data_IF_070106630384
#
_entry.id   IF_070106630384
#
_cell.length_a   1.000
_cell.length_b   1.000
_cell.length_c   1.000
_cell.angle_alpha   90.00
_cell.angle_beta   90.00
_cell.angle_gamma   90.00
#
_symmetry.space_group_name_H-M   'P 1'
#
loop_
_entity.id
_entity.type
_entity.pdbx_description
1 polymer ?
#
# COMPACT_ATOMS: atom_id res chain seq x y z
N UNK A 1 -4.33 30.14 -7.90
CA UNK A 1 -4.58 28.71 -7.65
C UNK A 1 -5.22 27.83 -8.38
N UNK A 2 -4.96 26.82 -8.78
CA UNK A 2 -5.22 26.28 -10.14
C UNK A 2 -7.13 26.02 -9.89
N UNK A 3 -7.64 26.07 -10.75
CA UNK A 3 -8.73 26.19 -11.30
C UNK A 3 -9.35 24.72 -10.40
N UNK A 4 -8.70 23.62 -10.45
CA UNK A 4 -9.28 22.29 -10.43
C UNK A 4 -8.30 21.80 -9.12
N UNK A 5 -7.87 22.62 -8.02
CA UNK A 5 -7.45 22.19 -6.72
C UNK A 5 -8.37 21.14 -6.03
N UNK A 6 -9.77 21.56 -5.81
CA UNK A 6 -10.88 20.99 -5.10
C UNK A 6 -11.46 19.79 -6.14
N UNK A 7 -11.10 19.89 -7.21
CA UNK A 7 -12.14 18.91 -8.11
C UNK A 7 -11.86 17.56 -8.23
N UNK A 8 -12.52 17.02 -8.11
CA UNK A 8 -12.99 15.39 -7.96
C UNK A 8 -12.62 14.69 -9.50
N UNK A 9 -11.65 13.44 -9.58
CA UNK A 9 -10.67 13.19 -10.98
C UNK A 9 -11.95 12.85 -11.77
N UNK A 10 -13.51 12.53 -11.88
CA UNK A 10 -14.01 12.22 -12.78
C UNK A 10 -14.38 13.56 -13.28
N UNK A 11 -14.44 14.74 -12.81
CA UNK A 11 -14.72 16.17 -13.42
C UNK A 11 -13.40 16.85 -13.59
N UNK A 12 -12.31 16.22 -13.88
CA UNK A 12 -11.02 16.44 -14.39
C UNK A 12 -11.22 16.56 -15.61
N UNK A 13 -10.86 17.57 -16.42
CA UNK A 13 -10.94 17.44 -18.05
C UNK A 13 -9.54 16.66 -18.60
N UNK A 14 -9.47 16.23 -19.44
CA UNK A 14 -8.51 14.85 -20.72
C UNK A 14 -7.09 15.80 -21.28
N UNK A 15 -6.30 15.21 -20.67
CA UNK A 15 -5.23 16.25 -20.78
C UNK A 15 -4.22 16.83 -20.13
N UNK A 16 -5.03 16.82 -18.55
CA UNK A 16 -3.99 17.85 -18.13
C UNK A 16 -3.64 16.99 -16.49
N UNK A 17 -3.01 15.53 -16.62
CA UNK A 17 -2.46 14.69 -15.81
C UNK A 17 -1.01 14.51 -16.33
N UNK A 18 -0.57 13.86 -15.77
CA UNK A 18 1.28 13.17 -15.78
C UNK A 18 0.69 12.06 -16.69
N UNK A 19 2.27 11.51 -16.87
CA UNK A 19 2.45 10.30 -17.61
C UNK A 19 3.17 9.47 -16.88
N UNK A 20 2.41 7.97 -16.79
CA UNK A 20 3.43 7.12 -15.97
C UNK A 20 4.20 6.92 -16.02
N UNK A 21 5.74 6.83 -15.33
CA UNK A 21 7.02 6.73 -15.62
C UNK A 21 7.19 8.13 -16.44
N UNK A 22 6.83 9.05 -16.19
CA UNK A 22 7.06 10.80 -16.89
C UNK A 22 8.03 11.36 -15.41
N UNK A 23 8.95 12.32 -15.82
CA UNK A 23 9.71 12.72 -15.17
C UNK A 23 9.29 12.80 -13.42
N UNK A 24 7.99 13.56 -13.62
CA UNK A 24 7.11 13.78 -12.43
C UNK A 24 6.55 12.88 -11.62
N UNK A 25 6.07 11.58 -12.11
CA UNK A 25 6.13 10.67 -11.89
C UNK A 25 7.06 9.61 -10.69
N UNK A 26 8.67 9.97 -12.07
CA UNK A 26 9.95 9.49 -11.24
C UNK A 26 10.11 10.37 -10.15
N UNK A 27 10.15 11.77 -10.14
CA UNK A 27 10.48 12.42 -8.97
C UNK A 27 9.95 12.07 -7.54
N UNK A 28 8.56 11.59 -7.78
CA UNK A 28 7.64 11.27 -6.48
C UNK A 28 8.08 9.77 -6.17
N UNK A 29 8.42 8.99 -6.60
CA UNK A 29 8.87 7.75 -6.22
C UNK A 29 10.32 7.90 -6.05
N UNK A 30 11.12 8.91 -6.62
CA UNK A 30 12.45 9.16 -6.15
C UNK A 30 12.60 10.19 -4.37
N UNK A 31 11.37 10.63 -4.23
CA UNK A 31 11.43 11.38 -3.18
C UNK A 31 10.87 10.96 -2.17
N UNK A 32 9.87 10.02 -2.49
CA UNK A 32 8.98 8.70 -1.39
C UNK A 32 10.22 7.91 -1.16
N UNK A 33 11.05 7.45 -1.82
CA UNK A 33 11.96 6.29 -1.34
C UNK A 33 13.11 6.89 -0.75
N UNK A 34 13.80 7.94 -1.28
CA UNK A 34 14.45 8.83 -0.02
C UNK A 34 13.88 8.84 1.46
N UNK A 35 12.25 9.30 1.11
CA UNK A 35 11.70 9.78 2.90
C UNK A 35 11.99 8.51 3.17
N UNK A 36 11.61 7.72 3.16
CA UNK A 36 11.05 6.23 3.82
C UNK A 36 12.64 6.06 3.64
N UNK A 37 13.54 5.80 3.62
CA UNK A 37 15.16 5.75 4.01
C UNK A 37 15.35 6.63 5.30
N UNK A 38 14.75 7.63 5.19
CA UNK A 38 15.29 9.03 6.41
C UNK A 38 14.76 8.60 7.38
N UNK A 39 13.42 8.19 6.81
CA UNK A 39 12.77 7.87 8.00
C UNK A 39 12.88 6.54 8.82
N UNK A 40 13.58 5.41 8.05
CA UNK A 40 13.79 4.21 8.47
C UNK A 40 15.33 4.56 9.26
N UNK A 41 16.40 5.32 8.97
CA UNK A 41 16.94 6.28 9.68
C UNK A 41 17.21 6.42 11.26
N UNK A 42 16.28 7.73 11.03
CA UNK A 42 15.33 8.09 12.29
C UNK A 42 14.59 7.04 13.09
N UNK A 43 13.80 6.43 12.55
CA UNK A 43 13.15 5.24 13.51
C UNK A 43 13.96 4.30 14.29
N UNK A 44 15.26 3.72 13.81
CA UNK A 44 15.94 3.16 13.96
C UNK A 44 16.89 3.68 15.09
N UNK A 45 16.82 5.30 15.22
CA UNK A 45 17.66 6.14 16.08
C UNK A 45 16.62 6.10 17.67
N UNK A 46 15.17 5.74 17.59
CA UNK A 46 14.20 6.50 18.59
C UNK A 46 13.82 4.82 19.60
N UNK A 47 14.05 5.62 20.59
CA UNK A 47 13.53 4.78 22.02
C UNK A 47 12.00 3.72 21.45
N UNK A 48 11.69 2.63 22.08
CA UNK A 48 10.36 1.94 21.70
C UNK A 48 9.22 3.24 22.10
N UNK A 49 8.86 4.09 23.19
CA UNK A 49 7.99 5.23 23.35
C UNK A 49 7.86 5.78 21.76
N UNK A 50 9.32 6.38 21.81
CA UNK A 50 8.71 7.40 20.05
C UNK A 50 8.58 6.79 19.10
N UNK A 51 9.29 5.55 18.63
CA UNK A 51 8.45 4.72 17.49
C UNK A 51 7.00 4.76 17.42
N UNK A 52 6.53 4.32 18.89
CA UNK A 52 5.09 3.82 18.72
C UNK A 52 4.46 5.38 18.51
N UNK A 53 4.93 6.43 18.65
CA UNK A 53 4.69 7.63 18.68
C UNK A 53 4.72 8.23 17.13
N UNK A 54 5.57 8.00 16.75
CA UNK A 54 6.34 7.98 15.31
C UNK A 54 5.61 7.62 14.55
N UNK A 55 4.93 6.25 14.71
CA UNK A 55 4.16 5.03 13.68
C UNK A 55 2.51 5.73 14.28
N UNK A 56 2.34 6.16 14.74
CA UNK A 56 0.50 6.63 15.30
C UNK A 56 0.58 7.80 14.68
N UNK A 57 1.86 8.59 14.54
CA UNK A 57 1.40 10.29 14.21
C UNK A 57 1.45 9.81 12.63
N UNK A 58 1.93 9.17 12.11
CA UNK A 58 1.90 8.88 10.78
C UNK A 58 0.95 8.06 9.93
N UNK A 59 0.17 7.65 10.81
CA UNK A 59 -0.96 6.32 10.77
C UNK A 59 -1.72 7.43 11.08
N UNK A 60 -2.32 8.69 11.82
CA UNK A 60 -3.15 9.64 12.06
C UNK A 60 -2.91 10.79 10.95
N UNK A 61 -1.79 11.21 10.09
CA UNK A 61 -1.30 11.60 8.84
C UNK A 61 -2.09 10.81 8.34
N UNK A 62 -2.03 9.96 7.76
CA UNK A 62 -2.53 9.62 6.46
C UNK A 62 -4.27 9.24 6.49
N UNK A 63 -4.46 9.06 7.88
CA UNK A 63 -6.26 8.94 8.24
C UNK A 63 -6.86 10.20 8.09
N UNK A 64 -5.96 11.44 8.49
CA UNK A 64 -6.34 12.70 8.27
C UNK A 64 -6.94 13.27 6.95
N UNK A 65 -5.46 12.75 5.81
CA UNK A 65 -5.37 13.38 4.64
C UNK A 65 -6.69 12.86 4.06
N UNK A 66 -7.14 11.22 4.67
CA UNK A 66 -8.58 10.91 4.24
C UNK A 66 -9.75 11.52 4.23
N UNK A 67 -9.90 11.46 5.63
CA UNK A 67 -11.09 12.22 5.59
C UNK A 67 -10.75 13.80 5.53
N UNK A 68 -9.92 14.49 5.39
CA UNK A 68 -10.26 15.60 4.95
C UNK A 68 -10.49 15.78 3.14
N UNK A 69 -10.17 14.78 2.60
CA UNK A 69 -10.80 14.45 1.40
C UNK A 69 -12.22 14.54 0.69
N UNK A 70 -12.73 13.37 1.35
CA UNK A 70 -13.90 13.08 2.29
C UNK A 70 -14.70 14.02 2.02
N UNK A 71 -14.46 14.72 3.46
CA UNK A 71 -15.65 16.31 3.99
C UNK A 71 -15.27 16.75 2.94
N UNK A 72 -14.21 17.32 1.76
CA UNK A 72 -14.24 18.51 0.63
C UNK A 72 -15.04 17.50 -0.08
N UNK A 73 -15.32 16.78 -0.46
CA UNK A 73 -15.94 16.24 -1.19
C UNK A 73 -17.51 16.06 -0.66
N UNK A 74 -17.94 15.99 0.51
CA UNK A 74 -18.87 16.33 1.07
C UNK A 74 -19.54 17.21 0.79
N UNK A 75 -18.87 18.29 1.58
CA UNK A 75 -18.70 19.90 1.26
C UNK A 75 -19.36 20.37 -0.42
N UNK A 76 -18.62 19.26 -1.14
CA UNK A 76 -18.58 20.05 -2.43
C UNK A 76 -19.63 19.75 -3.31
N UNK A 77 -20.50 18.84 -2.86
CA UNK A 77 -21.43 17.61 -3.33
C UNK A 77 -20.88 16.10 -4.35
N UNK A 78 -19.55 16.32 -4.09
CA UNK A 78 -18.99 15.44 -5.65
C UNK A 78 -18.87 13.94 -4.53
N UNK A 79 -18.83 13.77 -3.68
CA UNK A 79 -19.07 12.70 -2.97
C UNK A 79 -19.61 11.54 -3.73
N UNK A 80 -19.04 10.17 -3.76
CA UNK A 80 -19.42 8.87 -4.63
C UNK A 80 -18.99 7.72 -3.62
N UNK A 81 -19.65 6.70 -4.06
CA UNK A 81 -19.34 5.33 -3.25
C UNK A 81 -17.75 4.98 -3.19
N UNK A 82 -17.26 5.56 -4.44
CA UNK A 82 -15.74 5.30 -5.28
C UNK A 82 -14.76 5.61 -3.97
N UNK A 83 -15.30 6.85 -3.00
CA UNK A 83 -14.69 7.61 -2.02
C UNK A 83 -14.27 6.62 -0.55
N UNK A 84 -15.64 5.74 -0.68
CA UNK A 84 -15.63 4.70 0.61
C UNK A 84 -14.14 4.21 1.25
N UNK A 85 -13.31 4.24 1.97
CA UNK A 85 -12.32 3.23 2.00
C UNK A 85 -12.64 1.82 2.13
N UNK A 86 -12.98 1.03 0.78
CA UNK A 86 -13.10 -0.54 1.26
C UNK A 86 -12.00 -1.17 0.22
N UNK A 87 -11.30 0.34 -0.31
CA UNK A 87 -10.13 -0.31 -1.14
C UNK A 87 -8.88 -0.80 -0.04
N UNK A 88 -7.82 -1.78 -0.60
CA UNK A 88 -6.94 -1.90 0.07
C UNK A 88 -6.11 -1.63 0.50
N UNK A 89 -5.75 0.05 -0.04
CA UNK A 89 -5.20 1.21 0.77
C UNK A 89 -6.40 2.25 2.15
N UNK A 90 -7.43 1.25 1.34
CA UNK A 90 -8.43 2.47 2.69
C UNK A 90 -8.30 1.54 4.28
N UNK A 91 -8.23 -0.26 3.93
CA UNK A 91 -8.13 -0.89 5.00
C UNK A 91 -6.69 -1.03 5.84
N UNK A 92 -5.34 -0.83 4.83
CA UNK A 92 -4.43 -0.61 4.86
C UNK A 92 -4.48 0.60 6.19
N UNK A 93 -4.84 1.69 6.44
CA UNK A 93 -4.97 2.85 7.17
C UNK A 93 -5.24 2.33 8.62
N UNK A 94 -6.90 1.63 8.72
CA UNK A 94 -6.84 1.59 9.91
C UNK A 94 -5.97 0.49 10.51
N UNK A 95 -5.86 -0.79 9.64
CA UNK A 95 -4.75 -2.07 10.16
C UNK A 95 -3.35 -1.76 10.33
N UNK A 96 -2.63 0.07 10.14
CA UNK A 96 -1.46 0.10 10.30
C UNK A 96 -1.42 0.89 11.74
N UNK A 97 -2.70 1.61 11.33
CA UNK A 97 -2.93 2.80 12.90
C UNK A 97 -2.86 1.61 14.05
N UNK A 98 -3.81 0.46 13.41
CA UNK A 98 -4.83 -0.97 14.64
C UNK A 98 -3.15 -1.42 15.18
N UNK A 99 -2.33 -1.86 14.14
CA UNK A 99 -0.84 -2.12 14.84
C UNK A 99 0.13 -1.35 15.54
N UNK A 100 0.28 -0.01 15.14
CA UNK A 100 0.90 0.84 16.27
C UNK A 100 -0.10 1.04 17.57
N UNK A 101 -0.76 0.81 17.70
CA UNK A 101 -1.64 1.07 18.81
C UNK A 101 -1.78 -0.36 19.70
N UNK A 102 -1.90 -1.25 18.96
CA UNK A 102 -2.16 -2.94 19.33
C UNK A 102 -1.01 -3.54 18.44
N UNK A 103 0.82 -3.61 18.60
CA UNK A 103 1.10 -4.62 18.17
C UNK A 103 0.98 -5.88 18.11
N UNK A 104 0.80 -6.48 17.62
CA UNK A 104 0.69 -7.92 17.27
C UNK A 104 1.20 -8.85 16.02
N UNK A 105 1.82 -9.94 16.09
CA UNK A 105 2.82 -10.68 15.05
C UNK A 105 1.41 -10.70 13.77
N UNK A 106 0.53 -11.16 14.29
CA UNK A 106 -0.68 -11.08 12.81
C UNK A 106 -0.52 -9.61 11.91
N UNK A 107 -0.96 -8.91 12.33
CA UNK A 107 -1.44 -7.80 12.08
C UNK A 107 -0.23 -7.04 11.54
N UNK A 108 1.35 -6.99 12.28
CA UNK A 108 2.21 -6.93 11.74
C UNK A 108 3.02 -7.43 10.32
N UNK A 109 1.94 -8.86 10.32
CA UNK A 109 2.64 -9.54 8.80
C UNK A 109 1.84 -8.95 8.05
N UNK A 110 0.64 -8.64 8.04
CA UNK A 110 -0.54 -8.16 7.18
C UNK A 110 -0.07 -6.78 6.70
N UNK A 111 0.26 -6.20 7.66
CA UNK A 111 0.97 -4.40 6.98
C UNK A 111 2.19 -4.34 5.87
N UNK A 112 3.26 -5.98 6.33
CA UNK A 112 4.60 -6.21 5.69
C UNK A 112 4.21 -7.26 4.36
N UNK A 113 3.64 -7.97 4.36
CA UNK A 113 3.28 -8.73 3.35
C UNK A 113 1.81 -8.73 2.41
N UNK A 114 0.60 -7.57 2.84
CA UNK A 114 -0.58 -7.54 1.70
C UNK A 114 -0.47 -5.93 1.58
N UNK A 115 -0.09 -5.11 3.19
CA UNK A 115 -0.77 -4.09 2.91
C UNK A 115 0.49 -2.74 2.05
N UNK A 116 1.57 -2.85 2.31
CA UNK A 116 3.30 -2.67 1.86
C UNK A 116 2.95 -3.07 0.40
N UNK A 117 2.75 -4.39 -0.42
CA UNK A 117 2.85 -4.32 -1.65
C UNK A 117 1.11 -3.75 -2.28
N UNK A 118 0.50 -3.75 -1.83
CA UNK A 118 -0.61 -2.79 -1.90
C UNK A 118 -0.13 -1.44 -2.07
N UNK A 119 0.28 -0.45 -1.54
CA UNK A 119 0.72 0.82 -1.13
C UNK A 119 2.10 1.15 -2.54
N UNK A 120 2.57 0.19 -2.51
CA UNK A 120 3.79 -0.05 -3.40
C UNK A 120 3.27 -0.59 -4.94
N UNK A 121 2.14 -1.12 -5.18
CA UNK A 121 1.28 -1.34 -6.23
C UNK A 121 0.80 0.04 -6.68
N UNK A 122 -0.14 0.61 -5.44
CA UNK A 122 -0.62 2.10 -6.25
C UNK A 122 0.43 2.91 -6.54
N UNK A 123 1.21 3.44 -5.61
CA UNK A 123 2.60 4.27 -6.04
C UNK A 123 3.12 3.79 -7.77
N UNK A 124 3.47 2.41 -7.76
CA UNK A 124 4.16 2.29 -9.21
C UNK A 124 2.97 1.96 -10.36
N UNK A 125 1.62 2.17 -10.43
CA UNK A 125 0.70 2.08 -11.41
C UNK A 125 -0.41 2.70 -10.59
N UNK A 126 -0.06 3.96 -10.52
CA UNK A 126 -1.20 5.04 -9.93
C UNK A 126 -2.18 5.37 -10.92
N UNK A 127 -3.63 5.05 -10.23
CA UNK A 127 -4.82 5.08 -11.00
C UNK A 127 -5.51 6.67 -10.75
N UNK A 128 -4.30 7.33 -10.30
CA UNK A 128 -4.81 8.91 -10.69
C UNK A 128 -3.68 9.79 -11.50
N UNK A 129 -3.36 9.18 -12.79
CA UNK A 129 -2.62 9.91 -14.05
C UNK A 129 -3.30 10.66 -14.00
N UNK A 130 -4.64 11.37 -14.43
CA UNK A 130 -5.46 12.03 -15.10
C UNK A 130 -5.68 13.14 -14.33
N UNK A 131 -4.55 13.47 -12.98
CA UNK A 131 -4.76 14.73 -11.71
C UNK A 131 -3.87 15.56 -12.75
N UNK A 132 -4.30 16.82 -12.43
CA UNK A 132 -2.97 17.22 -12.39
C UNK A 132 -2.25 18.14 -11.41
N UNK A 133 -1.12 18.42 -11.29
CA UNK A 133 -0.13 18.57 -9.87
C UNK A 133 -0.24 19.13 -9.23
N UNK A 134 -1.42 20.40 -9.14
CA UNK A 134 -1.76 20.91 -8.52
C UNK A 134 -3.15 20.37 -7.43
N UNK A 135 -3.94 19.72 -8.14
CA UNK A 135 -4.97 18.65 -7.92
C UNK A 135 -4.39 18.27 -6.17
N UNK A 136 -5.62 18.34 -4.53
CA UNK A 136 -5.54 17.49 -3.81
C UNK A 136 -5.67 16.20 -3.52
N UNK A 137 -6.35 15.49 -4.48
CA UNK A 137 -6.35 14.16 -4.74
C UNK A 137 -5.07 14.05 -5.13
N UNK A 138 -4.32 14.67 -6.16
CA UNK A 138 -3.44 14.12 -6.65
C UNK A 138 -2.29 14.12 -5.00
N UNK A 139 -1.56 15.59 -4.50
CA UNK A 139 -0.81 15.16 -4.04
C UNK A 139 -1.15 14.29 -2.27
N UNK A 140 -2.38 14.06 -1.91
CA UNK A 140 -2.89 13.31 -1.23
C UNK A 140 -2.46 12.04 -1.65
N UNK A 141 -3.50 11.52 -2.71
CA UNK A 141 -2.68 10.03 -3.06
C UNK A 141 -1.30 9.56 -3.22
N UNK A 142 -0.23 10.66 -3.53
CA UNK A 142 0.95 9.92 -3.33
C UNK A 142 1.16 9.80 -1.76
N UNK A 143 1.07 11.35 -0.76
CA UNK A 143 1.79 11.47 0.43
C UNK A 143 0.98 9.87 1.04
N UNK A 144 -0.26 9.84 1.12
CA UNK A 144 -0.67 8.74 1.41
C UNK A 144 -0.41 7.42 0.98
N UNK A 145 -0.06 7.18 -0.35
CA UNK A 145 0.81 5.94 -0.35
C UNK A 145 2.30 6.14 0.16
N UNK A 146 2.58 7.09 0.43
CA UNK A 146 4.34 7.30 0.90
C UNK A 146 3.99 6.57 2.64
N UNK A 147 2.91 7.26 3.04
CA UNK A 147 3.12 6.76 4.44
C UNK A 147 3.07 5.58 4.25
N UNK A 148 1.72 4.70 4.16
CA UNK A 148 1.55 3.54 3.68
C UNK A 148 2.60 2.42 3.66
N UNK A 149 3.53 2.68 3.22
CA UNK A 149 4.63 2.46 2.36
C UNK A 149 5.68 2.45 3.79
N UNK A 150 5.95 3.70 4.07
CA UNK A 150 6.63 3.69 5.31
C UNK A 150 6.79 3.32 6.40
N UNK A 151 5.63 3.00 6.70
CA UNK A 151 5.26 2.42 8.10
C UNK A 151 5.75 0.87 7.92
N UNK A 152 5.29 -0.08 7.43
CA UNK A 152 5.77 -1.27 7.93
C UNK A 152 6.92 -1.07 7.35
N UNK A 153 7.55 -1.11 6.46
CA UNK A 153 9.31 -0.66 6.22
C UNK A 153 10.34 -0.11 7.41
N UNK A 154 9.70 0.88 8.01
CA UNK A 154 10.42 1.94 9.17
C UNK A 154 10.57 0.25 10.39
N UNK A 155 8.98 0.44 10.36
CA UNK A 155 9.00 -1.04 11.37
C UNK A 155 9.53 -2.25 11.41
N UNK A 156 9.85 -2.92 10.14
CA UNK A 156 10.71 -3.85 9.76
C UNK A 156 12.27 -3.42 10.30
N UNK A 157 12.75 -2.45 9.63
CA UNK A 157 13.94 -1.88 9.62
C UNK A 157 14.21 -2.21 11.11
N UNK A 158 13.33 -1.31 11.93
CA UNK A 158 13.90 -0.84 13.40
C UNK A 158 13.83 -2.68 14.12
N UNK A 159 12.61 -3.30 13.70
CA UNK A 159 12.51 -4.91 14.36
C UNK A 159 11.15 -5.09 15.18
N UNK A 160 10.80 -4.10 15.18
CA UNK A 160 9.12 -3.89 15.63
C UNK A 160 8.47 -4.66 14.79
N UNK A 161 8.69 -5.24 13.81
CA UNK A 161 7.66 -5.86 12.70
C UNK A 161 8.91 -6.58 12.31
N UNK A 162 8.58 -8.02 12.48
CA UNK A 162 9.47 -9.54 11.90
C UNK A 162 8.68 -10.09 11.13
N UNK A 163 9.17 -10.09 9.77
CA UNK A 163 8.27 -11.08 8.85
C UNK A 163 8.79 -12.63 9.01
N UNK A 164 7.48 -13.47 9.27
CA UNK A 164 7.79 -14.58 9.24
C UNK A 164 6.67 -15.60 8.21
N UNK A 165 7.46 -15.95 7.25
CA UNK A 165 7.00 -16.75 5.98
C UNK A 165 5.90 -17.94 6.97
N UNK A 166 5.65 -17.98 7.63
CA UNK A 166 5.26 -19.36 8.29
C UNK A 166 3.84 -18.97 8.65
N UNK A 167 3.61 -17.25 8.49
CA UNK A 167 2.02 -16.72 8.74
C UNK A 167 1.89 -16.36 7.80
N UNK A 168 2.16 -16.44 6.19
CA UNK A 168 1.49 -16.20 5.08
C UNK A 168 0.06 -17.39 4.75
N UNK A 169 -0.15 -18.59 5.49
CA UNK A 169 -1.00 -18.97 4.85
C UNK A 169 -2.38 -18.56 5.55
N UNK A 170 -2.07 -17.81 6.84
CA UNK A 170 -3.09 -17.01 7.50
C UNK A 170 -3.26 -15.73 7.37
N UNK A 171 -2.10 -15.05 6.60
CA UNK A 171 -2.40 -13.45 6.17
C UNK A 171 -3.33 -14.05 4.45
N UNK A 172 -2.71 -14.79 3.98
CA UNK A 172 -3.92 -15.62 2.30
C UNK A 172 -5.24 -15.79 3.25
N UNK A 173 -5.16 -16.20 4.14
CA UNK A 173 -6.98 -16.30 4.47
C UNK A 173 -7.52 -15.24 4.69
N UNK A 174 -6.84 -14.39 5.46
CA UNK A 174 -7.15 -12.83 5.56
C UNK A 174 -7.72 -12.45 4.63
N UNK A 175 -6.70 -11.93 3.44
CA UNK A 175 -7.01 -11.38 2.24
C UNK A 175 -8.36 -12.05 1.59
N UNK A 176 -8.30 -13.33 1.51
CA UNK A 176 -9.53 -13.81 1.24
C UNK A 176 -11.06 -13.58 2.04
N UNK A 177 -10.76 -13.62 2.84
CA UNK A 177 -11.73 -12.78 4.05
C UNK A 177 -12.33 -11.76 3.31
N UNK A 178 -11.22 -10.95 3.31
CA UNK A 178 -12.00 -9.36 2.71
C UNK A 178 -12.42 -9.52 1.68
N UNK A 179 -11.81 -10.16 0.50
CA UNK A 179 -12.13 -9.99 -0.78
C UNK A 179 -13.65 -10.14 -0.74
N UNK A 180 -14.31 -11.43 -0.47
CA UNK A 180 -15.85 -11.78 -0.06
C UNK A 180 -16.58 -10.60 -0.04
N UNK A 181 -16.49 -10.07 1.09
CA UNK A 181 -17.73 -8.99 1.23
C UNK A 181 -17.15 -7.95 0.28
N UNK A 182 -15.80 -7.69 0.12
CA UNK A 182 -15.35 -6.28 -0.78
C UNK A 182 -16.23 -6.50 -2.62
N UNK A 183 -16.23 -8.07 -2.50
CA UNK A 183 -16.72 -8.60 -3.94
C UNK A 183 -17.95 -8.49 -4.00
N UNK A 184 -18.93 -8.68 -2.81
CA UNK A 184 -20.24 -8.52 -3.02
C UNK A 184 -20.47 -7.22 -2.71
N UNK A 185 -20.13 -6.31 -2.36
CA UNK A 185 -21.01 -4.78 -2.10
C UNK A 185 -20.05 -4.94 -4.04
N UNK A 186 -19.12 -4.66 -4.13
CA UNK A 186 -19.06 -4.15 -5.54
C UNK A 186 -20.30 -4.69 -6.58
N UNK A 187 -20.53 -6.19 -6.41
CA UNK A 187 -21.62 -6.18 -7.32
C UNK A 187 -23.00 -5.61 -7.02
N UNK A 188 -22.83 -5.61 -5.65
CA UNK A 188 -24.41 -4.28 -5.28
C UNK A 188 -24.18 -3.15 -5.73
N UNK A 189 -23.39 -2.66 -5.85
CA UNK A 189 -23.41 -1.00 -5.18
C UNK A 189 -22.13 -0.67 -6.97
N UNK A 190 -22.02 -1.35 -7.58
CA UNK A 190 -21.56 -1.33 -9.16
C UNK A 190 -19.84 -0.12 -9.01
N UNK A 191 -19.65 -1.15 -7.59
CA UNK A 191 -18.10 -0.50 -7.43
C UNK A 191 -16.99 -1.21 -7.79
N UNK A 192 -15.61 -0.78 -7.50
CA UNK A 192 -14.51 -1.55 -8.08
C UNK A 192 -13.22 -2.18 -7.19
N UNK A 193 -13.67 -2.17 -6.17
CA UNK A 193 -12.73 -2.08 -5.12
C UNK A 193 -11.68 -3.36 -5.31
N UNK A 194 -10.59 -3.23 -4.55
CA UNK A 194 -9.31 -4.36 -5.07
C UNK A 194 -9.42 -4.88 -6.50
N UNK A 195 -9.96 -3.89 -7.09
CA UNK A 195 -9.93 -4.70 -8.88
C UNK A 195 -10.46 -5.96 -8.94
N UNK A 196 -11.68 -6.02 -8.66
CA UNK A 196 -12.29 -7.67 -8.26
C UNK A 196 -13.10 -7.50 -9.67
N UNK A 197 -13.63 -6.35 -10.42
CA UNK A 197 -14.58 -6.53 -10.67
C UNK A 197 -13.96 -6.29 -12.57
N UNK A 198 -13.10 -5.39 -12.38
CA UNK A 198 -12.12 -5.46 -13.57
C UNK A 198 -10.91 -4.95 -13.46
N UNK A 199 -9.96 -5.16 -14.19
CA UNK A 199 -8.11 -4.97 -13.92
C UNK A 199 -8.13 -3.35 -13.91
N UNK A 200 -7.15 -2.96 -12.99
CA UNK A 200 -6.67 -1.52 -13.03
C UNK A 200 -5.75 -1.04 -14.25
N UNK A 201 -6.25 -0.01 -14.89
CA UNK A 201 -5.69 0.08 -15.95
C UNK A 201 -4.17 0.47 -15.81
N UNK A 202 -3.44 -0.21 -16.79
CA UNK A 202 -2.02 0.56 -16.91
C UNK A 202 -1.31 -0.56 -15.94
N UNK A 203 -2.26 -1.78 -15.06
CA UNK A 203 -1.22 -2.15 -14.42
C UNK A 203 -1.08 -4.05 -14.69
N UNK A 204 -0.46 -4.79 -14.10
CA UNK A 204 0.18 -6.57 -14.43
C UNK A 204 -1.11 -7.48 -14.31
N UNK A 205 -2.71 -6.82 -14.18
CA UNK A 205 -3.93 -6.99 -13.82
C UNK A 205 -3.98 -7.40 -15.67
N UNK A 206 -4.06 -6.31 -16.31
CA UNK A 206 -4.57 -6.47 -17.61
C UNK A 206 -3.77 -7.19 -18.80
N UNK A 207 -2.44 -7.71 -17.91
CA UNK A 207 -2.14 -9.28 -19.30
C UNK A 207 -2.68 -10.41 -18.95
N UNK A 208 -3.32 -10.65 -17.32
CA UNK A 208 -3.95 -11.86 -17.41
C UNK A 208 -5.39 -11.59 -17.59
N UNK A 209 -6.19 -10.67 -17.76
CA UNK A 209 -7.83 -10.28 -18.50
C UNK A 209 -7.38 -10.77 -20.10
N UNK A 210 -6.51 -10.04 -20.68
CA UNK A 210 -6.18 -10.75 -21.75
C UNK A 210 -5.74 -11.92 -22.36
N UNK A 211 -5.34 -12.74 -21.56
CA UNK A 211 -4.90 -13.82 -21.84
C UNK A 211 -6.26 -14.96 -20.90
N UNK A 212 -6.78 -14.69 -20.06
CA UNK A 212 -7.80 -15.62 -19.38
C UNK A 212 -9.28 -14.71 -19.37
N UNK A 213 -9.63 -13.81 -19.85
CA UNK A 213 -10.90 -12.66 -19.68
C UNK A 213 -11.75 -12.04 -18.17
N UNK A 214 -12.32 -11.99 -18.30
CA UNK A 214 -13.12 -11.59 -17.23
C UNK A 214 -13.89 -12.90 -16.77
N UNK A 215 -14.11 -13.52 -15.59
CA UNK A 215 -13.22 -13.34 -14.30
C UNK A 215 -12.27 -13.80 -14.46
N UNK A 216 -11.86 -14.48 -15.01
CA UNK A 216 -10.46 -15.57 -15.40
C UNK A 216 -9.04 -15.12 -14.84
N UNK A 217 -9.06 -13.45 -14.98
CA UNK A 217 -7.40 -12.90 -14.25
C UNK A 217 -7.79 -12.63 -13.03
N UNK A 218 -9.02 -12.65 -12.06
CA UNK A 218 -8.44 -12.49 -10.92
C UNK A 218 -7.68 -14.14 -10.10
N UNK A 219 -7.82 -14.92 -10.80
CA UNK A 219 -6.55 -15.88 -10.69
C UNK A 219 -4.77 -15.13 -10.91
N UNK A 220 -4.60 -13.88 -11.39
CA UNK A 220 -3.98 -13.35 -11.54
C UNK A 220 -3.20 -12.63 -10.09
N UNK A 221 -4.31 -12.14 -9.40
CA UNK A 221 -4.25 -11.96 -8.03
C UNK A 221 -3.19 -12.42 -6.84
N UNK A 222 -3.61 -13.72 -7.03
CA UNK A 222 -2.60 -14.89 -5.81
C UNK A 222 -1.48 -15.01 -6.08
N UNK A 223 -1.10 -15.18 -7.90
CA UNK A 223 0.11 -14.95 -8.32
C UNK A 223 1.02 -14.20 -8.10
N UNK A 224 0.26 -12.75 -8.54
CA UNK A 224 1.16 -11.41 -8.44
C UNK A 224 1.20 -11.19 -6.49
N UNK A 225 0.87 -11.22 -5.67
CA UNK A 225 0.63 -11.77 -4.59
C UNK A 225 1.78 -12.79 -4.12
N UNK A 226 2.11 -13.85 -4.70
CA UNK A 226 3.14 -15.02 -4.86
C UNK A 226 4.18 -14.40 -5.35
N UNK A 227 4.08 -14.20 -5.93
CA UNK A 227 5.75 -13.48 -6.66
C UNK A 227 6.11 -12.46 -5.81
N UNK A 228 5.35 -11.31 -5.41
CA UNK A 228 5.82 -9.98 -4.31
C UNK A 228 6.45 -11.05 -3.35
N UNK A 229 5.40 -11.88 -2.76
CA UNK A 229 5.67 -12.73 -1.31
C UNK A 229 7.26 -13.26 -1.56
N UNK A 230 8.04 -14.22 -2.74
CA UNK A 230 9.16 -14.43 -2.96
C UNK A 230 10.00 -12.74 -2.81
N UNK A 231 9.48 -12.13 -3.53
CA UNK A 231 10.84 -11.08 -3.08
C UNK A 231 10.71 -10.60 -2.25
N UNK A 232 9.77 -10.30 -1.00
CA UNK A 232 9.90 -9.64 0.11
C UNK A 232 10.36 -10.73 1.17
N UNK A 233 10.68 -11.95 1.62
CA UNK A 233 10.81 -12.86 1.91
C UNK A 233 12.46 -13.64 1.84
N UNK A 234 12.39 -13.59 0.52
CA UNK A 234 14.35 -14.40 -0.36
C UNK A 234 15.30 -13.62 0.50
N UNK A 235 15.27 -12.48 0.22
CA UNK A 235 16.72 -11.99 0.64
C UNK A 235 16.64 -11.69 2.40
N UNK A 236 15.73 -11.59 3.11
CA UNK A 236 16.05 -12.31 4.87
C UNK A 236 16.24 -14.12 5.00
N UNK A 237 16.08 -14.69 4.03
CA UNK A 237 15.91 -15.81 4.38
C UNK A 237 17.20 -16.50 3.93
N UNK A 238 18.02 -15.67 2.79
CA UNK A 238 19.14 -16.02 2.05
C UNK A 238 20.28 -15.13 3.25
N UNK A 239 20.13 -14.25 4.08
CA UNK A 239 21.04 -13.78 5.05
C UNK A 239 20.68 -14.46 6.31
N UNK A 240 19.85 -15.13 6.46
CA UNK A 240 19.71 -15.86 8.01
C UNK A 240 20.90 -17.41 7.35
N UNK A 241 20.53 -17.92 5.89
CA UNK A 241 21.44 -18.83 5.99
C UNK A 241 22.52 -18.46 5.97
N UNK A 242 23.35 -17.13 5.37
CA UNK A 242 24.90 -16.85 5.27
C UNK A 242 25.34 -17.12 6.98
N UNK A 243 24.58 -16.09 7.51
CA UNK A 243 25.05 -16.38 9.13
C UNK A 243 24.93 -17.33 10.19
N UNK A 244 24.57 -18.13 9.65
CA UNK A 244 24.41 -19.92 9.85
C UNK A 244 25.58 -20.50 9.34
N UNK A 245 25.77 -20.72 7.91
CA UNK A 245 26.91 -21.47 7.31
C UNK A 245 28.47 -20.86 7.85
N UNK A 246 28.50 -19.43 8.41
CA UNK A 246 30.10 -18.72 8.91
C UNK A 246 30.02 -19.59 10.53
N UNK A 247 29.07 -20.09 11.09
CA UNK A 247 29.33 -20.79 12.39
C UNK A 247 29.56 -22.52 12.16
N UNK A 248 30.57 -22.48 11.75
CA UNK A 248 31.24 -24.15 11.80
C UNK A 248 31.74 -24.00 13.24
N UNK A 249 31.16 -25.43 13.37
CA UNK A 249 32.08 -25.69 14.86
C UNK A 249 33.51 -26.40 14.33
N UNK A 250 34.07 -25.71 14.81
CA UNK A 250 35.63 -26.14 14.67
C UNK A 250 36.73 -25.12 15.80
N UNK A 251 36.69 -26.26 16.66
CA UNK A 251 38.09 -26.61 17.89
C UNK A 251 37.88 -27.65 18.92
N UNK A 252 38.46 -28.88 18.60
CA UNK A 252 38.50 -29.75 19.61
C UNK A 252 39.51 -29.33 20.34
N UNK A 253 39.13 -30.17 21.66
CA UNK A 253 39.93 -30.62 22.61
C UNK A 253 40.30 -29.23 23.51
#
# INVERSE_FOLDING_TARGET
MSAFFLTSQENIPPGLGFSLYGPEHLLWLAGIALGIVLLCRYYCRLDRPARRRLAVGLCLCALGLDLAWDLILLCTGQFTLNYLPFDLCGLAMFAELLWALRPGPLIGELCWCLFLPGAAAALLFPNWTPLPFWNFLYLRSFLLHGILAAVPVMAAAGGDIRPDPRRLPKCFAAALGLCVPVYLFDRAFQQNFFFLREPSPGSPLEIFAAWWGEPGYLLGLPLLLGAVWVLLYLPPALRKRRRRGVRTPGGPS
#
